data_IF_554767122285
#
_entry.id   IF_554767122285
#
_cell.length_a   1.000
_cell.length_b   1.000
_cell.length_c   1.000
_cell.angle_alpha   90.00
_cell.angle_beta   90.00
_cell.angle_gamma   90.00
#
_symmetry.space_group_name_H-M   'P 1'
#
loop_
_entity.id
_entity.type
_entity.pdbx_description
1 polymer ?
#
# COMPACT_ATOMS: atom_id res chain seq x y z
N UNK A 1 14.37 -30.76 -48.90
CA UNK A 1 15.50 -30.43 -48.27
C UNK A 1 15.20 -29.40 -47.59
N UNK A 2 15.74 -29.37 -46.32
CA UNK A 2 15.15 -28.33 -44.90
C UNK A 2 16.16 -27.47 -44.77
N UNK A 3 15.58 -26.02 -44.43
CA UNK A 3 16.29 -25.22 -43.27
C UNK A 3 15.57 -23.82 -43.71
N UNK A 4 14.77 -23.01 -42.40
CA UNK A 4 14.57 -23.30 -41.12
C UNK A 4 14.03 -22.35 -40.87
N UNK A 5 12.99 -22.45 -39.91
CA UNK A 5 12.15 -21.73 -39.47
C UNK A 5 12.81 -21.59 -38.31
N UNK A 6 13.49 -20.46 -37.64
CA UNK A 6 13.69 -20.31 -36.36
C UNK A 6 12.58 -19.72 -35.31
N UNK A 7 12.00 -20.44 -34.99
CA UNK A 7 11.20 -19.82 -34.11
C UNK A 7 11.63 -19.85 -32.58
N UNK A 8 12.23 -18.11 -32.61
CA UNK A 8 12.54 -18.18 -31.16
C UNK A 8 11.00 -17.81 -30.34
N UNK A 9 10.77 -18.77 -29.54
CA UNK A 9 10.11 -18.84 -28.45
C UNK A 9 10.67 -18.23 -27.21
N UNK A 10 10.66 -16.98 -27.55
CA UNK A 10 11.28 -15.86 -26.36
C UNK A 10 9.78 -16.06 -25.38
N UNK A 11 9.63 -17.18 -24.48
CA UNK A 11 9.23 -16.87 -23.45
C UNK A 11 8.37 -15.53 -22.83
N UNK A 12 7.27 -15.62 -23.27
CA UNK A 12 6.51 -14.47 -22.06
C UNK A 12 6.73 -14.43 -20.73
N UNK A 13 7.89 -14.07 -20.14
CA UNK A 13 8.53 -14.22 -18.70
C UNK A 13 7.23 -13.53 -18.05
N UNK A 14 6.02 -14.01 -17.93
CA UNK A 14 5.50 -12.95 -16.95
C UNK A 14 6.05 -13.11 -15.69
N UNK A 15 6.67 -12.01 -15.48
CA UNK A 15 7.13 -11.39 -14.62
C UNK A 15 6.50 -11.21 -13.71
N UNK A 16 6.60 -12.14 -12.05
CA UNK A 16 6.37 -11.82 -11.25
C UNK A 16 6.14 -11.00 -10.55
N UNK A 17 5.29 -9.89 -10.65
CA UNK A 17 5.13 -8.92 -10.38
C UNK A 17 5.10 -8.59 -9.02
N UNK A 18 5.84 -7.84 -8.41
CA UNK A 18 6.17 -7.10 -7.14
C UNK A 18 4.92 -6.22 -7.50
N UNK A 19 4.28 -6.47 -5.91
CA UNK A 19 3.47 -5.48 -5.28
C UNK A 19 4.15 -4.60 -4.51
N UNK A 20 4.33 -3.56 -4.60
CA UNK A 20 5.03 -2.02 -4.10
C UNK A 20 4.26 -1.61 -3.00
N UNK A 21 4.12 -2.02 -1.66
CA UNK A 21 3.55 -0.68 -0.87
C UNK A 21 4.10 0.08 -0.42
N UNK A 22 4.18 1.51 -0.66
CA UNK A 22 4.98 2.75 -0.49
C UNK A 22 4.27 3.93 0.07
N UNK A 23 4.90 4.39 1.20
CA UNK A 23 4.38 5.68 1.74
C UNK A 23 5.71 6.22 2.20
N UNK A 24 5.39 7.46 1.31
CA UNK A 24 6.58 8.88 1.46
C UNK A 24 6.28 9.99 1.95
N UNK A 25 7.01 10.43 3.45
CA UNK A 25 7.06 11.55 3.82
C UNK A 25 7.90 12.31 3.59
N UNK A 26 7.84 13.74 3.19
CA UNK A 26 8.99 14.46 2.79
C UNK A 26 9.29 14.43 1.27
N UNK A 27 9.97 15.21 1.21
CA UNK A 27 10.84 15.49 -0.30
C UNK A 27 11.66 14.60 -0.55
N UNK A 28 11.43 13.72 -1.31
CA UNK A 28 12.34 12.29 -2.09
C UNK A 28 12.58 13.35 -2.90
N UNK A 29 14.22 12.83 -3.89
CA UNK A 29 14.13 13.73 -5.00
C UNK A 29 14.38 12.84 -6.71
N UNK A 30 13.61 11.70 -5.79
CA UNK A 30 13.49 10.70 -7.10
C UNK A 30 12.12 10.18 -7.26
N UNK A 31 11.80 9.71 -8.34
CA UNK A 31 10.56 8.92 -8.36
C UNK A 31 10.67 7.39 -8.07
N UNK A 32 9.97 7.14 -6.53
CA UNK A 32 10.53 5.88 -6.04
C UNK A 32 9.07 4.75 -6.44
N UNK A 33 8.61 5.41 -7.13
CA UNK A 33 7.48 4.39 -7.20
C UNK A 33 7.70 3.91 -9.02
N UNK A 34 8.08 4.80 -9.63
CA UNK A 34 8.37 4.41 -11.01
C UNK A 34 9.75 3.75 -11.17
N UNK A 35 10.84 3.99 -10.00
CA UNK A 35 11.71 3.39 -9.75
C UNK A 35 11.08 1.57 -9.61
N UNK A 36 10.84 1.33 -8.40
CA UNK A 36 9.74 0.06 -8.20
C UNK A 36 9.07 -0.80 -9.30
N UNK A 37 8.84 0.09 -10.43
CA UNK A 37 8.43 -0.70 -10.88
C UNK A 37 8.73 -0.68 -12.31
N UNK A 38 9.92 -0.22 -12.14
CA UNK A 38 10.74 -0.87 -13.57
C UNK A 38 10.98 -2.13 -13.67
N UNK A 39 10.66 -3.36 -14.89
CA UNK A 39 10.96 -4.51 -14.80
C UNK A 39 12.12 -5.17 -15.03
N UNK A 40 13.15 -4.51 -15.04
CA UNK A 40 14.71 -4.65 -15.04
C UNK A 40 15.07 -4.73 -13.26
N UNK A 41 14.67 -4.04 -13.06
CA UNK A 41 14.58 -3.53 -11.12
C UNK A 41 14.16 -4.61 -10.43
N UNK A 42 12.87 -5.02 -10.78
CA UNK A 42 12.18 -5.87 -10.04
C UNK A 42 13.23 -7.31 -9.91
N UNK A 43 13.27 -7.35 -11.48
CA UNK A 43 14.20 -9.11 -11.34
C UNK A 43 15.44 -8.95 -10.70
N UNK A 44 16.06 -7.31 -10.45
CA UNK A 44 17.22 -7.23 -9.73
C UNK A 44 16.81 -7.44 -8.51
N UNK A 45 15.93 -7.27 -7.98
CA UNK A 45 15.48 -7.24 -6.48
C UNK A 45 15.24 -8.65 -6.00
N UNK A 46 14.25 -9.28 -6.60
CA UNK A 46 14.14 -10.90 -6.81
C UNK A 46 15.79 -11.59 -6.40
N UNK A 47 16.34 -11.38 -7.55
CA UNK A 47 17.97 -12.16 -7.58
C UNK A 47 18.61 -11.40 -6.45
N UNK A 48 18.19 -10.32 -5.80
CA UNK A 48 18.98 -9.65 -4.03
C UNK A 48 18.01 -10.83 -3.19
N UNK A 49 16.93 -10.75 -3.45
CA UNK A 49 16.35 -11.88 -2.41
C UNK A 49 16.33 -13.20 -2.62
N UNK A 50 16.78 -13.62 -3.40
CA UNK A 50 17.12 -15.31 -3.89
C UNK A 50 18.77 -15.72 -3.41
N UNK A 51 19.60 -14.50 -3.05
CA UNK A 51 21.01 -14.76 -3.02
C UNK A 51 21.36 -14.78 -4.63
N UNK A 52 21.06 -14.91 -5.98
CA UNK A 52 21.60 -15.14 -7.11
C UNK A 52 22.00 -14.14 -7.45
N UNK A 53 23.15 -13.97 -7.28
CA UNK A 53 24.34 -13.41 -7.76
C UNK A 53 24.67 -11.79 -7.16
N UNK A 54 25.78 -11.39 -8.10
CA UNK A 54 26.03 -9.57 -7.62
C UNK A 54 25.63 -8.83 -8.62
N UNK A 55 24.89 -7.67 -7.94
CA UNK A 55 24.34 -6.88 -8.93
C UNK A 55 24.89 -5.51 -8.87
N UNK A 56 26.34 -5.06 -8.53
CA UNK A 56 26.75 -3.77 -8.38
C UNK A 56 26.64 -2.96 -9.54
N UNK A 57 26.05 -2.36 -10.15
CA UNK A 57 26.07 -0.95 -11.54
C UNK A 57 25.35 -1.80 -12.13
N UNK A 58 24.34 -2.78 -12.87
CA UNK A 58 23.43 -3.19 -13.72
C UNK A 58 22.70 -2.17 -14.23
N UNK A 59 21.81 -1.51 -13.74
CA UNK A 59 21.16 -0.05 -14.12
C UNK A 59 21.63 1.23 -13.14
N UNK A 60 21.40 2.32 -14.28
CA UNK A 60 21.16 3.67 -13.41
C UNK A 60 20.13 3.71 -12.16
N UNK A 61 18.94 3.10 -12.91
CA UNK A 61 17.98 3.12 -11.56
C UNK A 61 18.11 2.17 -10.35
N UNK A 62 19.23 1.22 -10.14
CA UNK A 62 19.84 0.04 -9.17
C UNK A 62 20.24 1.65 -8.41
N UNK A 63 21.26 2.41 -9.20
CA UNK A 63 22.39 2.96 -8.14
C UNK A 63 21.60 4.42 -7.57
N UNK A 64 20.37 4.18 -8.43
CA UNK A 64 19.33 5.74 -7.51
C UNK A 64 18.57 4.61 -6.33
N UNK A 65 18.27 3.92 -6.45
CA UNK A 65 17.83 2.90 -4.96
C UNK A 65 18.98 2.93 -4.60
N UNK A 66 20.27 2.42 -4.60
CA UNK A 66 21.39 2.48 -3.44
C UNK A 66 21.65 4.23 -2.81
N UNK A 67 21.32 5.01 -3.72
CA UNK A 67 21.39 6.50 -3.40
C UNK A 67 20.42 6.88 -2.57
N UNK A 68 19.03 6.26 -2.48
CA UNK A 68 18.18 6.66 -0.73
C UNK A 68 18.14 5.59 0.09
N UNK A 69 19.00 4.84 0.02
CA UNK A 69 19.20 3.36 0.63
C UNK A 69 18.22 2.41 0.62
N UNK A 70 17.99 2.29 -0.34
CA UNK A 70 16.85 0.71 0.00
C UNK A 70 17.31 -0.32 -0.47
N UNK A 71 18.99 -0.08 -1.07
CA UNK A 71 19.33 -0.95 -1.66
C UNK A 71 21.26 -0.98 -0.74
N UNK A 72 21.75 -1.59 0.18
CA UNK A 72 22.84 -1.37 0.57
C UNK A 72 23.92 -2.58 0.27
N UNK A 73 24.81 -2.60 -0.66
CA UNK A 73 25.77 -3.33 -1.26
C UNK A 73 24.67 -4.73 -1.85
N UNK A 74 24.15 -5.77 -1.76
CA UNK A 74 24.07 -6.84 -2.31
C UNK A 74 22.45 -7.18 -0.97
N UNK A 75 21.97 -6.42 -0.64
CA UNK A 75 20.84 -6.64 0.27
C UNK A 75 19.81 -5.43 0.41
N UNK A 76 19.10 -6.12 0.00
CA UNK A 76 17.26 -5.05 0.53
C UNK A 76 17.56 -4.71 1.67
N UNK A 77 17.44 -2.83 1.99
CA UNK A 77 16.81 -2.80 3.19
C UNK A 77 15.42 -2.26 3.75
N UNK A 78 14.60 -2.66 2.89
CA UNK A 78 13.52 -3.27 3.01
C UNK A 78 12.73 -4.46 2.82
N UNK A 79 11.68 -4.82 3.60
CA UNK A 79 11.07 -6.32 3.27
C UNK A 79 10.56 -6.41 2.05
N UNK A 80 11.24 -7.54 0.76
CA UNK A 80 10.55 -8.26 -0.06
C UNK A 80 9.85 -9.47 0.30
N UNK A 81 8.66 -9.68 -0.12
CA UNK A 81 8.10 -11.13 0.38
C UNK A 81 8.24 -12.07 -0.83
N UNK A 82 8.70 -13.47 -0.97
CA UNK A 82 8.56 -13.76 -2.03
C UNK A 82 7.67 -14.54 -2.30
N UNK A 83 6.72 -15.14 -3.57
CA UNK A 83 5.76 -15.78 -3.87
C UNK A 83 5.70 -17.55 -2.69
N UNK A 84 6.65 -17.73 -2.82
CA UNK A 84 6.38 -19.08 -1.65
C UNK A 84 5.85 -18.94 -0.15
N UNK A 85 6.02 -17.87 -0.37
CA UNK A 85 5.99 -17.24 1.35
C UNK A 85 4.73 -16.44 1.64
N UNK A 86 4.47 -15.82 0.40
CA UNK A 86 3.28 -14.78 0.25
C UNK A 86 2.13 -16.24 0.36
N UNK A 87 2.00 -16.89 -0.60
CA UNK A 87 1.00 -18.01 -0.47
C UNK A 87 0.84 -18.70 0.76
N UNK A 88 2.13 -18.90 1.63
CA UNK A 88 1.76 -19.38 2.88
C UNK A 88 0.74 -18.15 3.76
N UNK A 89 0.58 -16.95 3.48
CA UNK A 89 -0.32 -16.26 4.36
C UNK A 89 -1.09 -15.51 3.88
N UNK A 90 -1.37 -15.85 2.60
CA UNK A 90 -2.42 -15.34 1.80
C UNK A 90 -3.77 -15.86 2.21
N UNK A 91 -3.80 -16.68 2.86
CA UNK A 91 -5.42 -17.52 3.25
C UNK A 91 -5.71 -16.81 4.63
N UNK A 92 -5.10 -16.82 5.55
CA UNK A 92 -5.27 -15.62 7.00
C UNK A 92 -5.29 -14.14 6.54
N UNK A 93 -4.64 -13.53 5.57
CA UNK A 93 -4.85 -12.27 5.36
C UNK A 93 -5.84 -12.24 4.54
N UNK A 94 -7.01 -12.95 3.99
CA UNK A 94 -8.30 -13.14 3.68
C UNK A 94 -9.01 -12.93 4.46
N UNK A 95 -9.18 -14.12 5.22
CA UNK A 95 -9.35 -13.98 6.74
C UNK A 95 -10.03 -13.03 7.90
N UNK A 96 -8.54 -12.55 7.90
CA UNK A 96 -8.31 -10.77 8.28
C UNK A 96 -9.10 -9.51 7.64
N UNK A 97 -9.14 -10.09 6.02
CA UNK A 97 -9.57 -8.87 5.48
C UNK A 97 -11.03 -8.85 5.64
N UNK A 98 -11.95 -10.09 5.86
CA UNK A 98 -13.13 -10.37 6.08
C UNK A 98 -13.58 -9.51 7.32
N UNK A 99 -13.00 -10.11 8.33
CA UNK A 99 -12.72 -9.34 9.78
C UNK A 99 -12.95 -7.50 9.94
N UNK A 100 -11.70 -7.37 9.08
CA UNK A 100 -11.60 -5.66 9.11
C UNK A 100 -12.46 -5.45 8.53
N UNK A 101 -13.08 -5.38 7.02
CA UNK A 101 -14.35 -5.36 6.19
C UNK A 101 -15.71 -5.11 7.13
N UNK A 102 -15.91 -6.05 8.30
CA UNK A 102 -17.38 -6.22 9.13
C UNK A 102 -16.68 -4.80 10.03
N UNK A 103 -15.55 -4.50 10.50
CA UNK A 103 -14.99 -3.84 11.55
C UNK A 103 -15.50 -2.41 11.19
N UNK A 104 -14.78 -2.28 10.02
CA UNK A 104 -14.98 -0.61 8.58
C UNK A 104 -15.84 -0.25 8.54
N UNK A 105 -16.95 -1.02 8.10
CA UNK A 105 -18.45 -0.77 7.95
C UNK A 105 -19.26 -0.77 9.04
N UNK A 106 -19.13 -1.38 10.48
CA UNK A 106 -19.59 -0.98 11.32
C UNK A 106 -19.34 0.47 11.86
N UNK A 107 -18.19 0.03 11.83
CA UNK A 107 -17.42 1.67 12.51
C UNK A 107 -17.98 3.19 11.27
N UNK A 108 -18.03 2.75 10.91
CA UNK A 108 -18.18 3.81 9.39
C UNK A 108 -19.78 4.25 9.57
N UNK A 109 -20.41 3.17 9.10
CA UNK A 109 -21.97 3.53 9.45
C UNK A 109 -22.73 4.44 9.83
N UNK A 110 -22.76 4.25 11.42
CA UNK A 110 -23.03 5.17 12.21
C UNK A 110 -22.19 7.25 11.96
N UNK A 111 -20.97 7.06 11.68
CA UNK A 111 -20.36 8.51 11.50
C UNK A 111 -21.14 8.95 10.05
N UNK A 112 -20.61 7.80 9.06
CA UNK A 112 -21.23 8.65 7.79
C UNK A 112 -22.90 8.59 7.68
N UNK A 113 -23.44 8.56 8.66
CA UNK A 113 -25.04 8.35 8.17
C UNK A 113 -25.18 7.43 6.75
N UNK A 114 -26.42 7.93 6.20
CA UNK A 114 -26.95 6.86 5.31
C UNK A 114 -26.37 7.37 3.73
N UNK A 115 -25.62 8.15 3.84
CA UNK A 115 -24.43 8.42 2.78
C UNK A 115 -23.77 7.28 2.08
N UNK A 116 -24.26 6.71 1.16
CA UNK A 116 -23.18 6.03 0.25
C UNK A 116 -21.55 6.74 -0.12
N UNK A 117 -21.95 7.46 -0.59
CA UNK A 117 -20.72 8.75 -0.64
C UNK A 117 -20.08 8.95 0.34
N UNK A 118 -20.28 9.42 1.43
CA UNK A 118 -19.79 9.34 2.55
C UNK A 118 -18.78 8.23 3.35
N UNK A 119 -19.51 7.27 3.00
CA UNK A 119 -19.16 6.15 3.91
C UNK A 119 -18.11 5.76 2.98
N UNK A 120 -17.98 5.99 1.60
CA UNK A 120 -16.72 5.77 0.21
C UNK A 120 -15.58 6.70 0.64
N UNK A 121 -15.91 7.74 1.18
CA UNK A 121 -14.84 8.78 1.18
C UNK A 121 -13.89 8.32 2.29
N UNK A 122 -14.93 7.75 4.14
CA UNK A 122 -14.59 7.64 5.39
C UNK A 122 -13.54 6.42 4.86
N UNK A 123 -14.40 5.79 4.47
CA UNK A 123 -13.35 4.43 4.18
C UNK A 123 -11.86 4.63 3.16
N UNK A 124 -12.25 4.63 1.94
CA UNK A 124 -11.08 5.08 1.04
C UNK A 124 -9.86 5.57 1.47
N UNK A 125 -10.23 7.14 2.17
CA UNK A 125 -9.70 8.12 2.27
C UNK A 125 -9.16 7.97 3.40
N UNK A 126 -10.23 8.64 4.78
CA UNK A 126 -10.16 9.32 5.57
C UNK A 126 -9.78 8.60 6.76
N UNK A 127 -9.88 6.90 6.66
CA UNK A 127 -9.93 5.92 7.17
C UNK A 127 -8.14 5.59 6.62
N UNK A 128 -7.43 5.45 5.64
CA UNK A 128 -6.69 5.44 5.28
C UNK A 128 -5.85 6.61 5.81
N UNK A 129 -6.01 7.80 5.57
CA UNK A 129 -5.14 8.66 6.13
C UNK A 129 -4.78 8.29 8.15
N UNK A 130 -5.77 7.94 8.50
CA UNK A 130 -5.75 8.03 9.83
C UNK A 130 -4.98 6.81 10.30
N UNK A 131 -4.95 5.20 9.15
CA UNK A 131 -3.89 4.44 9.68
C UNK A 131 -2.74 4.53 9.47
N UNK A 132 -2.70 5.80 8.24
CA UNK A 132 -0.69 6.15 8.21
C UNK A 132 -0.23 6.79 9.76
N UNK A 133 -1.10 7.30 9.78
CA UNK A 133 -1.04 8.05 11.19
C UNK A 133 -0.61 7.74 12.56
N UNK A 134 -2.03 6.72 12.52
CA UNK A 134 -2.03 5.69 13.77
C UNK A 134 -0.34 4.34 13.97
N UNK A 135 -0.20 4.49 12.58
CA UNK A 135 0.56 3.08 12.29
C UNK A 135 2.19 4.37 12.36
N UNK A 136 2.62 5.37 12.25
CA UNK A 136 3.82 6.08 12.70
C UNK A 136 3.95 6.42 13.69
N UNK A 137 2.67 6.04 14.61
CA UNK A 137 3.34 6.68 16.37
C UNK A 137 3.57 4.96 16.76
N UNK A 138 3.52 3.95 15.89
CA UNK A 138 4.37 2.70 16.55
C UNK A 138 5.38 2.24 15.70
N UNK A 139 5.57 2.59 14.65
CA UNK A 139 6.83 1.92 13.90
C UNK A 139 7.53 2.75 13.15
N UNK A 140 8.80 2.40 13.04
CA UNK A 140 10.10 3.30 12.09
C UNK A 140 9.69 3.36 10.61
N UNK A 141 10.26 3.99 10.16
CA UNK A 141 10.32 4.12 8.60
C UNK A 141 11.44 4.21 8.30
N UNK A 142 12.42 4.24 7.42
CA UNK A 142 13.67 4.61 6.41
C UNK A 142 13.77 5.70 6.09
N UNK A 143 14.79 6.33 7.24
CA UNK A 143 15.28 8.01 6.97
C UNK A 143 16.17 7.80 5.55
N UNK A 144 15.64 9.21 4.70
CA UNK A 144 15.88 9.59 3.91
C UNK A 144 16.54 11.00 3.92
N UNK A 145 17.94 11.46 3.11
CA UNK A 145 18.08 12.94 3.50
C UNK A 145 16.95 14.11 3.46
N UNK A 146 15.94 14.23 2.75
CA UNK A 146 14.84 15.02 3.15
C UNK A 146 13.31 14.71 3.47
N UNK A 147 13.66 13.57 3.84
CA UNK A 147 11.97 12.83 4.19
C UNK A 147 12.47 11.28 4.83
N UNK A 148 10.97 9.87 5.17
CA UNK A 148 11.15 9.21 4.98
C UNK A 148 10.30 8.18 4.50
N UNK A 149 10.80 6.85 4.32
CA UNK A 149 10.05 6.05 2.87
C UNK A 149 10.11 4.69 4.23
N UNK A 150 8.74 4.29 3.65
CA UNK A 150 8.35 3.08 3.84
C UNK A 150 8.16 2.24 2.08
N UNK A 151 9.15 1.23 2.35
CA UNK A 151 8.55 -0.05 1.35
C UNK A 151 8.07 -1.48 1.57
N UNK A 152 7.25 -2.09 1.38
CA UNK A 152 7.12 -3.45 1.15
C UNK A 152 6.86 -4.27 -0.17
N UNK A 153 7.51 -5.10 -0.21
CA UNK A 153 6.93 -5.74 -1.47
C UNK A 153 6.52 -6.95 -1.49
N UNK A 154 5.86 -7.53 -2.11
CA UNK A 154 5.06 -8.97 -1.83
C UNK A 154 5.11 -9.10 -3.69
N UNK A 155 5.59 -10.68 -3.39
CA UNK A 155 5.61 -11.25 -4.91
C UNK A 155 4.49 -12.04 -5.20
N UNK A 156 3.87 -11.75 -6.37
CA UNK A 156 2.57 -12.76 -6.70
C UNK A 156 1.09 -11.77 -5.94
N UNK A 157 1.10 -10.66 -4.67
CA UNK A 157 0.32 -10.09 -4.41
C UNK A 157 -0.97 -9.32 -5.57
N UNK A 158 -2.14 -9.41 -5.59
CA UNK A 158 -2.82 -8.56 -6.37
C UNK A 158 -2.37 -6.77 -5.93
N UNK A 159 -2.42 -5.85 -7.36
CA UNK A 159 -2.07 -4.91 -7.05
C UNK A 159 -3.38 -3.84 -6.00
N UNK A 160 -2.51 -2.94 -5.64
CA UNK A 160 -3.55 -1.74 -4.91
C UNK A 160 -4.77 -1.30 -5.62
N UNK A 161 -5.86 -1.58 -5.36
CA UNK A 161 -7.07 -1.38 -6.40
C UNK A 161 -7.69 0.19 -6.23
N UNK A 162 -6.37 1.07 -5.14
CA UNK A 162 -6.92 2.31 -5.41
C UNK A 162 -5.71 3.18 -4.75
N UNK A 163 -5.78 4.48 -5.78
CA UNK A 163 -4.91 5.59 -5.33
C UNK A 163 -5.46 7.02 -4.47
N UNK A 164 -4.81 7.27 -4.02
CA UNK A 164 -4.97 8.81 -3.28
C UNK A 164 -3.79 9.97 -3.23
N UNK A 165 -4.82 11.00 -3.79
CA UNK A 165 -3.59 11.99 -4.10
C UNK A 165 -4.53 13.40 -3.31
N UNK A 166 -3.40 14.37 -2.55
CA UNK A 166 -3.78 15.12 -2.38
C UNK A 166 -3.10 16.52 -2.42
N UNK A 167 -3.89 17.71 -2.35
CA UNK A 167 -3.37 19.08 -2.57
C UNK A 167 -3.93 20.30 -2.16
N UNK A 168 -2.98 21.31 -1.11
CA UNK A 168 -3.80 22.16 -0.23
C UNK A 168 -4.09 23.18 -1.60
N UNK A 169 -5.29 23.87 -1.14
CA UNK A 169 -5.88 24.90 -1.95
C UNK A 169 -6.52 26.11 -0.97
N UNK A 170 -6.45 27.31 -1.08
CA UNK A 170 -7.34 28.34 -0.98
C UNK A 170 -8.84 27.64 0.37
N UNK A 171 -9.82 26.91 -0.27
CA UNK A 171 -10.71 26.31 0.54
C UNK A 171 -10.30 24.78 1.53
N UNK A 172 -9.24 24.78 1.77
CA UNK A 172 -8.83 23.27 2.40
C UNK A 172 -8.04 22.60 1.69
N UNK A 173 -7.97 21.12 2.17
CA UNK A 173 -7.42 20.39 1.46
C UNK A 173 -8.10 19.74 0.64
N UNK A 174 -7.88 19.89 -1.11
CA UNK A 174 -8.40 19.19 -1.94
C UNK A 174 -8.04 17.45 -2.06
N UNK A 175 -8.52 16.86 -2.13
CA UNK A 175 -8.62 15.09 -1.87
C UNK A 175 -9.17 14.84 -3.11
N UNK A 176 -8.22 13.78 -3.46
CA UNK A 176 -8.58 12.82 -4.85
C UNK A 176 -8.15 11.14 -4.76
N UNK A 177 -9.21 10.49 -5.03
CA UNK A 177 -9.05 9.03 -4.65
C UNK A 177 -9.68 8.11 -5.83
N UNK A 178 -8.87 7.54 -6.44
CA UNK A 178 -9.28 6.84 -8.23
C UNK A 178 -9.22 5.62 -7.48
N UNK A 179 -10.64 5.27 -7.95
CA UNK A 179 -11.04 3.29 -7.18
C UNK A 179 -11.39 2.23 -8.56
N UNK A 180 -10.50 1.17 -8.90
CA UNK A 180 -10.77 0.26 -9.65
C UNK A 180 -10.38 0.53 -10.68
N UNK A 181 -11.66 0.41 -11.86
CA UNK A 181 -11.68 1.53 -13.44
C UNK A 181 -12.42 2.38 -13.30
N UNK A 182 -11.62 3.67 -13.33
CA UNK A 182 -12.65 4.54 -13.14
C UNK A 182 -13.97 4.82 -14.08
N UNK A 183 -14.95 4.72 -13.92
CA UNK A 183 -16.28 5.32 -14.87
C UNK A 183 -17.05 6.28 -14.89
N UNK A 184 -17.04 7.40 -13.73
CA UNK A 184 -17.68 7.96 -13.02
C UNK A 184 -16.97 9.22 -11.73
N UNK A 185 -17.24 10.72 -11.72
CA UNK A 185 -16.61 11.01 -10.60
C UNK A 185 -17.66 11.62 -9.46
N UNK A 186 -18.03 11.08 -8.00
CA UNK A 186 -18.59 11.89 -6.92
C UNK A 186 -17.31 12.89 -6.49
N UNK A 187 -18.29 13.91 -6.56
CA UNK A 187 -17.71 15.07 -5.76
C UNK A 187 -18.69 15.20 -4.43
N UNK A 188 -17.75 15.56 -3.40
CA UNK A 188 -18.48 15.59 -2.01
C UNK A 188 -17.65 16.69 -1.34
N UNK A 189 -17.85 16.92 0.29
CA UNK A 189 -17.38 17.71 0.84
C UNK A 189 -17.13 17.78 2.69
N UNK A 190 -16.19 17.28 2.95
CA UNK A 190 -16.42 17.01 4.76
C UNK A 190 -15.44 18.25 5.46
N UNK A 191 -16.22 18.52 6.81
CA UNK A 191 -16.10 19.63 7.74
C UNK A 191 -14.99 19.22 8.56
N UNK A 192 -13.93 19.81 9.25
CA UNK A 192 -12.67 18.98 9.71
C UNK A 192 -13.33 18.40 11.42
N UNK A 193 -14.20 19.31 11.71
CA UNK A 193 -15.46 18.80 12.81
C UNK A 193 -16.26 17.59 12.34
N UNK A 194 -15.99 17.21 11.50
CA UNK A 194 -16.74 15.57 11.02
C UNK A 194 -16.06 14.42 12.00
N UNK A 195 -17.12 13.47 12.43
CA UNK A 195 -16.37 12.11 12.47
C UNK A 195 -16.03 11.40 11.81
N UNK A 196 -16.12 11.53 10.55
CA UNK A 196 -15.26 11.38 9.06
C UNK A 196 -13.96 11.47 9.17
N UNK A 197 -13.75 12.81 9.80
CA UNK A 197 -12.61 13.68 9.52
C UNK A 197 -11.18 12.23 9.65
N UNK A 198 -10.24 12.55 8.91
CA UNK A 198 -8.90 11.34 9.55
C UNK A 198 -8.40 11.31 10.58
N UNK A 199 -8.69 12.90 11.84
CA UNK A 199 -7.95 13.60 13.03
C UNK A 199 -8.81 13.76 13.93
N UNK A 200 -10.12 13.08 13.30
CA UNK A 200 -11.36 13.27 14.95
C UNK A 200 -10.82 11.15 16.10
N UNK A 201 -11.14 11.75 17.12
CA UNK A 201 -10.85 10.95 17.92
C UNK A 201 -11.81 9.61 17.48
N UNK A 202 -12.77 9.65 16.74
CA UNK A 202 -13.41 8.24 15.88
C UNK A 202 -12.91 7.59 14.95
N UNK A 203 -12.32 8.31 13.90
CA UNK A 203 -11.07 7.88 13.16
C UNK A 203 -9.74 7.11 13.48
N UNK A 204 -9.66 7.82 14.51
CA UNK A 204 -8.33 7.31 15.04
C UNK A 204 -8.79 6.13 16.10
N UNK A 205 -9.94 5.76 16.57
CA UNK A 205 -9.97 4.63 17.44
C UNK A 205 -10.15 3.53 16.72
N UNK A 206 -11.13 4.19 15.53
CA UNK A 206 -11.04 2.73 14.62
C UNK A 206 -9.69 2.19 14.13
N UNK A 207 -9.10 3.34 13.47
CA UNK A 207 -7.54 3.09 13.13
C UNK A 207 -7.09 2.33 13.79
N UNK A 208 -6.81 3.20 15.15
CA UNK A 208 -6.22 1.87 16.15
C UNK A 208 -7.02 0.08 16.58
N UNK A 209 -8.11 0.44 16.23
CA UNK A 209 -8.52 -0.84 16.71
C UNK A 209 -8.36 -1.81 15.19
N UNK A 210 -8.61 -1.03 14.39
CA UNK A 210 -8.00 -2.24 12.73
C UNK A 210 -6.51 -2.78 13.35
N UNK A 211 -5.30 -1.52 13.60
CA UNK A 211 -4.22 -2.07 13.75
C UNK A 211 -3.67 -2.75 14.69
N UNK A 212 -4.45 -2.81 15.96
CA UNK A 212 -4.34 -3.90 16.86
C UNK A 212 -5.02 -5.47 16.46
N UNK A 213 -5.63 -5.84 15.65
CA UNK A 213 -6.11 -6.88 14.89
C UNK A 213 -5.35 -6.88 13.96
N UNK A 214 -4.63 -6.40 12.94
CA UNK A 214 -3.57 -6.85 12.26
C UNK A 214 -2.22 -7.19 13.42
N UNK A 215 -1.76 -6.08 14.09
CA UNK A 215 -0.59 -5.99 14.49
C UNK A 215 -0.35 -7.80 15.16
N UNK A 216 -1.00 -8.66 15.36
CA UNK A 216 -0.26 -9.66 16.24
C UNK A 216 0.13 -10.75 15.36
N UNK A 217 -0.88 -10.64 14.04
CA UNK A 217 -0.72 -12.02 13.08
C UNK A 217 0.66 -11.17 12.41
N UNK A 218 0.56 -9.82 11.88
CA UNK A 218 1.84 -9.19 11.18
C UNK A 218 3.00 -9.53 11.95
N UNK A 219 3.50 -9.54 13.32
CA UNK A 219 4.53 -9.76 14.46
C UNK A 219 4.58 -10.87 14.43
N UNK A 220 3.75 -12.30 14.46
CA UNK A 220 3.73 -13.43 13.91
C UNK A 220 4.30 -14.05 13.31
N UNK A 221 3.74 -13.26 11.80
CA UNK A 221 4.31 -13.40 9.90
C UNK A 221 5.79 -12.30 9.97
N UNK A 222 6.32 -11.63 11.08
CA UNK A 222 7.76 -11.05 10.92
C UNK A 222 8.52 -11.86 11.31
N UNK A 223 8.31 -12.64 12.30
CA UNK A 223 8.99 -13.46 13.17
C UNK A 223 9.33 -14.85 12.34
N UNK A 224 8.46 -15.45 11.40
CA UNK A 224 8.34 -16.56 10.71
C UNK A 224 9.56 -15.98 9.33
N UNK A 225 9.20 -14.90 9.25
CA UNK A 225 9.92 -14.50 8.06
C UNK A 225 11.55 -13.99 8.66
N UNK A 226 11.49 -14.04 9.39
CA UNK A 226 12.86 -13.40 10.28
C UNK A 226 13.04 -12.36 9.55
N UNK A 227 11.90 -11.39 10.06
CA UNK A 227 12.43 -10.18 10.23
C UNK A 227 12.70 -9.40 11.09
N UNK A 228 13.58 -8.66 12.03
CA UNK A 228 13.85 -7.31 12.83
C UNK A 228 14.13 -5.95 12.01
N UNK A 229 13.96 -5.49 13.21
CA UNK A 229 14.13 -3.97 13.37
C UNK A 229 13.17 -3.18 12.08
N UNK A 230 14.12 -2.46 11.33
CA UNK A 230 13.30 -1.37 10.03
C UNK A 230 12.35 -2.41 9.70
N UNK A 231 12.79 -3.55 9.09
CA UNK A 231 12.39 -4.35 8.03
C UNK A 231 11.31 -4.61 8.71
N UNK A 232 11.08 -5.13 10.11
CA UNK A 232 9.84 -5.52 10.59
C UNK A 232 8.99 -4.84 10.88
N UNK A 233 9.15 -3.63 11.13
CA UNK A 233 8.61 -2.22 11.07
C UNK A 233 7.37 -1.55 9.85
N UNK A 234 8.07 -2.11 8.67
CA UNK A 234 8.13 -1.78 7.04
C UNK A 234 7.07 -3.09 6.84
N UNK A 235 7.44 -4.07 7.43
CA UNK A 235 6.63 -5.17 6.91
C UNK A 235 4.90 -5.12 7.64
N UNK A 236 4.92 -4.63 8.86
CA UNK A 236 3.59 -4.54 9.57
C UNK A 236 2.97 -3.66 9.14
N UNK A 237 3.62 -2.10 8.80
CA UNK A 237 2.85 -1.19 7.75
C UNK A 237 2.15 -2.17 6.30
N UNK A 238 3.37 -2.72 5.45
CA UNK A 238 2.91 -3.33 3.97
C UNK A 238 1.89 -4.14 4.60
N UNK A 239 1.87 -5.37 5.45
CA UNK A 239 0.84 -6.27 5.39
C UNK A 239 -0.58 -5.60 5.74
N UNK A 240 -0.82 -4.94 7.03
CA UNK A 240 -1.55 -4.08 6.71
C UNK A 240 -2.44 -3.16 5.94
N UNK A 241 -1.92 -2.53 5.25
CA UNK A 241 -1.89 -2.01 4.13
C UNK A 241 -3.06 -2.93 3.17
N UNK A 242 -2.52 -4.19 2.96
CA UNK A 242 -2.38 -4.73 1.97
C UNK A 242 -3.91 -5.86 2.57
N UNK A 243 -4.10 -5.62 3.88
CA UNK A 243 -5.47 -6.35 4.33
C UNK A 243 -6.35 -5.18 4.12
N UNK A 244 -6.42 -4.06 4.48
CA UNK A 244 -7.07 -3.16 4.40
C UNK A 244 -7.72 -3.01 2.82
N UNK A 245 -6.49 -2.86 2.01
CA UNK A 245 -6.73 -3.21 0.32
C UNK A 245 -8.32 -4.16 0.16
N UNK A 246 -7.63 -5.66 0.78
CA UNK A 246 -8.73 -6.33 0.52
C UNK A 246 -10.08 -6.19 1.73
N UNK A 247 -10.03 -5.46 2.45
CA UNK A 247 -10.89 -4.97 3.25
C UNK A 247 -12.04 -4.38 2.63
N UNK A 248 -11.31 -3.52 1.36
CA UNK A 248 -12.11 -2.31 1.12
C UNK A 248 -12.43 -2.94 -0.52
N UNK A 249 -11.64 -3.98 -0.97
CA UNK A 249 -12.64 -4.90 -2.12
C UNK A 249 -13.76 -5.27 -1.86
N UNK A 250 -13.64 -6.20 -0.64
CA UNK A 250 -14.97 -6.84 0.05
C UNK A 250 -16.09 -6.05 0.03
N UNK A 251 -16.09 -5.43 0.90
CA UNK A 251 -17.02 -4.30 0.88
C UNK A 251 -17.63 -3.13 -0.50
N UNK A 252 -16.81 -3.52 -1.53
CA UNK A 252 -17.38 -2.57 -2.93
C UNK A 252 -17.88 -3.80 -3.41
N UNK A 253 -17.39 -5.39 -3.39
CA UNK A 253 -18.46 -6.46 -4.01
C UNK A 253 -19.51 -6.57 -3.22
N UNK A 254 -19.66 -6.05 -1.83
CA UNK A 254 -20.85 -6.20 -1.48
C UNK A 254 -22.10 -5.21 -1.56
N UNK A 255 -21.57 -3.91 -2.06
CA UNK A 255 -22.03 -2.85 -2.27
C UNK A 255 -22.20 -2.04 -1.31
N UNK A 256 -21.52 -1.44 -0.74
CA UNK A 256 -21.34 -1.41 0.85
C UNK A 256 -21.01 0.42 0.65
N UNK A 257 -19.42 -0.01 -0.20
CA UNK A 257 -19.28 1.67 -0.82
C UNK A 257 -19.17 1.20 -2.28
N UNK A 258 -18.68 2.57 -2.66
CA UNK A 258 -18.51 2.95 -4.12
C UNK A 258 -17.21 2.36 -4.56
N UNK A 259 -17.21 2.04 -5.77
CA UNK A 259 -15.91 1.28 -6.74
C UNK A 259 -16.10 1.48 -8.55
N UNK A 260 -14.82 1.62 -8.62
CA UNK A 260 -14.79 2.16 -10.43
C UNK A 260 -15.34 3.62 -10.66
N UNK A 261 -14.82 4.80 -9.58
CA UNK A 261 -14.88 6.18 -9.44
C UNK A 261 -14.04 6.46 -8.81
N UNK A 262 -14.04 8.23 -9.43
CA UNK A 262 -13.06 9.17 -8.95
C UNK A 262 -13.75 9.99 -7.68
N UNK A 263 -13.77 9.87 -6.50
CA UNK A 263 -13.54 10.29 -5.53
C UNK A 263 -13.22 11.81 -5.36
N UNK A 264 -13.73 12.80 -5.52
CA UNK A 264 -12.90 13.98 -5.23
C UNK A 264 -13.44 14.50 -4.05
N UNK A 265 -12.85 15.04 -2.95
CA UNK A 265 -13.57 15.90 -1.38
C UNK A 265 -12.94 16.67 -1.29
N UNK A 266 -13.24 17.73 -0.73
CA UNK A 266 -12.82 18.79 -0.08
C UNK A 266 -12.85 18.90 1.19
N UNK A 267 -11.82 18.92 2.34
CA UNK A 267 -11.83 19.01 3.86
C UNK A 267 -11.47 20.61 4.20
N UNK A 268 -12.63 21.15 4.63
CA UNK A 268 -12.93 22.83 5.10
C UNK A 268 -12.23 22.71 6.70
N UNK A 269 -11.99 23.93 6.73
CA UNK A 269 -12.31 24.01 8.17
C UNK A 269 -11.09 23.83 9.07
N UNK A 270 -9.70 22.90 8.08
CA UNK A 270 -8.38 23.04 8.75
C UNK A 270 -7.68 24.66 8.96
#
# INVERSE_FOLDING_TARGET
YILGLVIIMSSVVNLSQIVFITAIFGNIPVDVENLLHDPRVQEALLRMQKEEGQLLGETDKIKELEGIDLIKGNSLNFPLILKESFLEIEPEISSLANEIAELVYHGLSGLAGDSKEMLSIAALGELDVALDDVLLGRINALPVDSGQLIVCGFEGAEPMAYKSTFGETDEGLFCTIKVGQPRSEVRSSIDASSPIFAGSDEMLDLAGSMLEWCLSEAETWAEDLNLKGLKRDMFIYGLTKLVYNRAMMSLSEEGKILWNVILKYTIIGL
#
